data_IF_890932561742
#
_entry.id   IF_890932561742
#
_cell.length_a   1.000
_cell.length_b   1.000
_cell.length_c   1.000
_cell.angle_alpha   90.00
_cell.angle_beta   90.00
_cell.angle_gamma   90.00
#
_symmetry.space_group_name_H-M   'P 1'
#
loop_
_entity.id
_entity.type
_entity.pdbx_description
1 polymer ?
#
# COMPACT_ATOMS: atom_id res chain seq x y z
N UNK A 1 -10.67 9.50 -12.64
CA UNK A 1 -10.05 9.39 -11.36
C UNK A 1 -8.50 8.52 -11.87
N UNK A 2 -7.86 9.35 -11.74
CA UNK A 2 -6.62 8.67 -11.65
C UNK A 2 -6.26 7.92 -10.81
N UNK A 3 -6.37 6.15 -10.80
CA UNK A 3 -6.20 5.24 -9.98
C UNK A 3 -4.61 5.13 -9.66
N UNK A 4 -3.79 5.63 -9.39
CA UNK A 4 -2.27 5.80 -8.67
C UNK A 4 -2.30 4.53 -8.04
N UNK A 5 -1.71 3.66 -8.38
CA UNK A 5 -1.29 2.38 -8.04
C UNK A 5 0.54 2.71 -7.28
N UNK A 6 0.12 2.47 -6.20
CA UNK A 6 1.50 2.88 -5.13
C UNK A 6 2.32 1.31 -5.06
N UNK A 7 3.51 1.06 -6.18
CA UNK A 7 4.40 -0.16 -5.46
C UNK A 7 5.77 0.57 -4.50
N UNK A 8 4.90 -0.19 -3.20
CA UNK A 8 6.68 0.12 -2.49
C UNK A 8 7.09 -1.36 -1.83
N UNK A 9 8.17 -1.55 -2.21
CA UNK A 9 9.25 -3.10 -2.20
C UNK A 9 10.12 -2.33 -0.73
N UNK A 10 9.93 -3.44 0.55
CA UNK A 10 10.87 -2.89 1.23
C UNK A 10 10.89 -4.05 1.97
N UNK A 11 12.09 -4.12 2.45
CA UNK A 11 12.53 -5.82 3.66
C UNK A 11 12.55 -5.26 5.04
N UNK A 12 11.86 -6.02 5.70
CA UNK A 12 11.26 -6.05 6.67
C UNK A 12 12.24 -6.64 7.61
N UNK A 13 13.12 -7.72 7.27
CA UNK A 13 14.13 -8.12 7.42
C UNK A 13 15.55 -7.35 7.40
N UNK A 14 16.35 -8.11 8.31
CA UNK A 14 17.85 -7.16 8.29
C UNK A 14 18.61 -7.38 6.75
N UNK A 15 19.17 -5.99 6.30
CA UNK A 15 19.75 -5.46 5.52
C UNK A 15 20.91 -6.27 4.96
N UNK A 16 21.46 -7.31 5.87
CA UNK A 16 22.90 -8.21 5.69
C UNK A 16 22.48 -9.06 4.95
N UNK A 17 21.29 -9.50 4.46
CA UNK A 17 20.85 -11.07 3.39
C UNK A 17 20.81 -10.54 2.50
N UNK A 18 20.37 -9.49 1.91
CA UNK A 18 21.43 -8.79 0.34
C UNK A 18 22.51 -8.62 0.13
N UNK A 19 23.33 -8.01 0.89
CA UNK A 19 24.85 -7.65 1.10
C UNK A 19 25.62 -9.00 1.12
N UNK A 20 24.74 -10.07 1.47
CA UNK A 20 25.58 -11.61 1.47
C UNK A 20 25.64 -12.31 -0.03
N UNK A 21 24.34 -12.01 -0.88
CA UNK A 21 24.70 -12.48 -2.07
C UNK A 21 25.41 -12.34 -3.13
N UNK A 22 26.44 -11.17 -2.96
CA UNK A 22 27.32 -11.27 -4.14
C UNK A 22 28.95 -12.14 -3.33
N UNK A 23 29.12 -11.96 -2.11
CA UNK A 23 30.14 -12.50 -1.71
C UNK A 23 30.13 -13.97 -1.76
N UNK A 24 28.59 -14.75 -1.19
CA UNK A 24 28.18 -16.28 -1.66
C UNK A 24 28.16 -16.36 -2.96
N UNK A 25 27.95 -15.64 -3.97
CA UNK A 25 28.22 -15.88 -5.53
C UNK A 25 29.47 -15.63 -6.05
N UNK A 26 30.23 -14.88 -5.43
CA UNK A 26 31.80 -14.98 -5.54
C UNK A 26 32.57 -16.50 -4.96
N UNK A 27 32.08 -16.91 -4.32
CA UNK A 27 32.63 -17.90 -3.66
C UNK A 27 32.22 -18.94 -4.56
N UNK A 28 30.84 -19.29 -4.77
CA UNK A 28 30.37 -20.34 -5.75
C UNK A 28 30.93 -20.55 -6.77
N UNK A 29 31.62 -19.22 -7.60
CA UNK A 29 31.92 -18.94 -8.66
C UNK A 29 33.47 -19.36 -8.41
N UNK A 30 34.02 -19.05 -7.53
CA UNK A 30 35.33 -19.45 -6.80
C UNK A 30 35.69 -21.18 -6.96
N UNK A 31 34.72 -21.97 -6.14
CA UNK A 31 34.74 -23.38 -5.97
C UNK A 31 34.69 -24.01 -7.38
N UNK A 32 33.76 -23.20 -8.39
CA UNK A 32 33.45 -24.02 -9.35
C UNK A 32 34.80 -24.11 -10.12
N UNK A 33 35.06 -23.27 -10.03
CA UNK A 33 36.31 -22.54 -10.70
C UNK A 33 37.38 -23.67 -10.44
N UNK A 34 37.90 -23.70 -9.24
CA UNK A 34 38.87 -24.56 -9.28
C UNK A 34 38.46 -26.29 -9.19
N UNK A 35 36.97 -26.55 -8.69
CA UNK A 35 36.51 -27.84 -8.37
C UNK A 35 36.80 -28.68 -10.24
N UNK A 36 36.02 -28.16 -11.01
CA UNK A 36 35.48 -29.08 -12.15
C UNK A 36 36.24 -28.09 -13.21
N UNK A 37 37.33 -28.49 -13.64
CA UNK A 37 38.22 -27.66 -14.76
C UNK A 37 37.86 -28.53 -16.04
N UNK A 38 37.01 -29.51 -15.89
CA UNK A 38 36.71 -30.48 -16.95
C UNK A 38 35.50 -30.60 -17.82
N UNK A 39 34.52 -29.55 -17.43
CA UNK A 39 32.97 -29.73 -17.96
C UNK A 39 33.29 -28.65 -18.95
N UNK A 40 31.88 -28.30 -20.04
CA UNK A 40 31.60 -27.25 -20.98
C UNK A 40 31.27 -26.11 -20.31
N UNK A 41 31.92 -24.77 -20.77
CA UNK A 41 31.41 -23.57 -20.65
C UNK A 41 29.92 -23.18 -19.78
N UNK A 42 28.98 -24.15 -20.87
CA UNK A 42 27.70 -23.52 -20.84
C UNK A 42 27.42 -24.40 -19.62
N UNK A 43 27.77 -25.43 -19.21
CA UNK A 43 27.28 -26.26 -17.82
C UNK A 43 27.89 -25.87 -17.19
N UNK A 44 28.71 -25.07 -16.74
CA UNK A 44 29.24 -24.77 -15.71
C UNK A 44 28.63 -23.41 -15.45
N UNK A 45 28.47 -22.79 -16.57
CA UNK A 45 27.48 -20.86 -16.48
C UNK A 45 25.89 -21.59 -15.67
N UNK A 46 25.35 -22.54 -16.17
CA UNK A 46 23.90 -23.26 -15.93
C UNK A 46 23.75 -23.74 -14.43
N UNK A 47 25.25 -24.77 -14.00
CA UNK A 47 25.23 -24.87 -12.65
C UNK A 47 25.74 -24.13 -11.56
N UNK A 48 26.43 -22.94 -11.99
CA UNK A 48 26.74 -21.50 -11.15
C UNK A 48 25.31 -21.46 -10.92
N UNK A 49 24.53 -20.25 -12.29
CA UNK A 49 23.44 -19.50 -12.12
C UNK A 49 22.39 -20.56 -11.45
N UNK A 50 22.19 -21.47 -11.26
CA UNK A 50 21.38 -22.17 -10.86
C UNK A 50 21.43 -22.26 -8.92
N UNK A 51 22.88 -22.41 -8.59
CA UNK A 51 23.28 -22.64 -7.24
C UNK A 51 23.23 -21.16 -7.01
N UNK A 52 23.23 -20.12 -6.90
CA UNK A 52 23.25 -18.90 -6.87
C UNK A 52 21.56 -18.54 -6.99
N UNK A 53 21.05 -18.83 -7.91
CA UNK A 53 19.40 -18.52 -7.70
C UNK A 53 19.20 -19.16 -6.46
N UNK A 54 19.40 -20.55 -5.87
CA UNK A 54 18.78 -21.49 -5.10
C UNK A 54 19.12 -20.91 -3.67
N UNK A 55 20.32 -20.22 -3.92
CA UNK A 55 21.18 -19.25 -2.33
C UNK A 55 20.36 -18.61 -2.49
N UNK A 56 19.89 -17.75 -3.40
CA UNK A 56 19.52 -16.06 -3.45
C UNK A 56 18.26 -16.59 -3.24
N UNK A 57 17.56 -17.08 -3.68
CA UNK A 57 15.90 -17.97 -3.16
C UNK A 57 15.81 -18.06 -1.19
N UNK A 58 16.86 -18.53 -1.06
CA UNK A 58 16.78 -18.96 0.53
C UNK A 58 17.16 -17.66 1.14
N UNK A 59 18.04 -17.13 0.73
CA UNK A 59 18.36 -15.56 1.53
C UNK A 59 17.07 -14.60 1.53
N UNK A 60 16.54 -14.58 0.59
CA UNK A 60 15.01 -13.61 -0.21
C UNK A 60 13.86 -14.47 1.03
N UNK A 61 14.07 -15.47 0.80
CA UNK A 61 12.80 -15.91 1.83
C UNK A 61 13.30 -15.63 3.48
N UNK A 62 14.60 -15.53 4.15
CA UNK A 62 15.23 -14.93 4.99
C UNK A 62 14.90 -13.25 5.27
N UNK A 63 14.97 -12.77 3.70
CA UNK A 63 15.24 -11.15 3.80
C UNK A 63 13.49 -10.96 4.38
N UNK A 64 12.83 -11.49 4.07
CA UNK A 64 10.82 -11.30 4.44
C UNK A 64 10.92 -9.85 3.25
N UNK A 65 10.87 -10.07 1.70
CA UNK A 65 10.54 -8.94 1.03
C UNK A 65 9.35 -8.76 1.03
N UNK A 66 8.91 -7.66 1.28
CA UNK A 66 7.36 -7.36 1.23
C UNK A 66 7.23 -6.67 0.30
N UNK A 67 6.15 -6.98 -0.69
CA UNK A 67 5.41 -6.29 -1.57
C UNK A 67 4.37 -5.95 -1.62
N UNK A 68 4.15 -4.74 -1.16
CA UNK A 68 3.28 -3.71 -0.59
C UNK A 68 2.68 -3.10 -1.90
N UNK A 69 1.46 -3.47 -2.37
CA UNK A 69 0.59 -2.89 -3.23
C UNK A 69 -0.46 -1.93 -2.37
N UNK A 70 -0.66 -0.95 -2.46
CA UNK A 70 -1.87 0.26 -2.45
C UNK A 70 -2.33 0.34 -3.37
N UNK A 71 -3.86 0.59 -3.33
CA UNK A 71 -4.84 1.08 -3.86
C UNK A 71 -5.81 2.13 -3.08
N UNK A 72 -5.23 3.47 -3.22
CA UNK A 72 -5.70 4.78 -2.75
C UNK A 72 -6.79 5.17 -2.78
N UNK A 73 -8.61 4.46 -2.88
CA UNK A 73 -9.77 4.87 -3.04
C UNK A 73 -10.12 6.00 -2.20
N UNK A 74 -10.55 7.37 -2.76
CA UNK A 74 -11.16 8.39 -2.05
C UNK A 74 -12.41 8.25 -2.15
N UNK A 75 -13.03 7.81 -0.98
CA UNK A 75 -14.39 7.68 -1.05
C UNK A 75 -14.83 9.01 -0.29
N UNK A 76 -15.78 9.68 -1.04
CA UNK A 76 -16.47 11.08 -0.80
C UNK A 76 -17.78 10.08 0.43
N UNK A 77 -17.72 10.35 2.05
CA UNK A 77 -18.77 10.19 2.54
C UNK A 77 -20.18 10.91 1.76
N UNK A 78 -20.88 9.68 2.12
CA UNK A 78 -22.71 10.23 1.61
C UNK A 78 -23.21 10.67 2.80
N UNK A 79 -23.86 11.57 3.07
CA UNK A 79 -24.26 11.89 4.18
C UNK A 79 -26.11 12.53 3.89
N UNK A 80 -26.86 11.33 4.00
CA UNK A 80 -28.80 11.78 4.24
C UNK A 80 -28.87 12.50 5.70
N UNK A 81 -29.34 13.58 5.29
CA UNK A 81 -30.13 13.86 6.34
C UNK A 81 -31.18 13.25 6.26
N UNK A 82 -32.44 13.51 6.77
CA UNK A 82 -33.98 13.43 7.08
C UNK A 82 -34.35 14.95 7.77
N UNK A 83 -35.31 15.46 7.16
CA UNK A 83 -35.67 16.26 7.73
C UNK A 83 -37.04 16.42 8.34
N UNK A 84 -37.74 16.17 9.35
CA UNK A 84 -39.15 16.12 9.89
C UNK A 84 -40.12 17.49 9.51
N UNK A 85 -40.79 17.00 8.36
CA UNK A 85 -41.72 18.46 7.80
C UNK A 85 -43.52 18.05 8.84
N UNK A 86 -43.47 17.21 9.83
CA UNK A 86 -44.77 17.32 10.53
C UNK A 86 -45.25 18.81 11.03
N UNK A 87 -46.63 18.87 11.31
CA UNK A 87 -47.04 20.21 11.54
C UNK A 87 -46.71 20.66 12.61
N UNK A 88 -46.26 19.77 13.68
CA UNK A 88 -45.21 20.54 15.00
C UNK A 88 -44.05 21.18 14.18
N UNK A 89 -43.64 20.80 13.56
CA UNK A 89 -42.54 21.75 12.97
C UNK A 89 -43.07 22.64 12.23
N UNK A 90 -43.84 23.65 11.95
CA UNK A 90 -44.73 24.51 11.72
C UNK A 90 -45.05 25.18 12.67
N UNK A 91 -44.79 25.09 13.81
CA UNK A 91 -45.21 26.11 14.97
C UNK A 91 -43.83 26.92 15.02
N UNK A 92 -44.49 28.00 15.43
CA UNK A 92 -43.56 29.62 16.07
C UNK A 92 -43.18 29.40 17.52
N UNK A 93 -42.07 29.72 17.43
CA UNK A 93 -41.09 29.51 18.60
C UNK A 93 -40.26 30.93 18.46
N UNK A 94 -40.15 32.07 19.32
CA UNK A 94 -39.60 32.92 19.51
C UNK A 94 -39.98 33.88 17.82
N UNK A 95 -40.71 33.52 17.46
CA UNK A 95 -40.72 34.31 16.26
C UNK A 95 -40.85 34.04 15.00
N UNK A 96 -39.45 32.93 15.26
CA UNK A 96 -39.40 31.74 14.01
C UNK A 96 -39.93 30.37 13.79
N UNK A 97 -40.22 29.84 13.18
CA UNK A 97 -40.61 28.46 12.61
C UNK A 97 -39.56 27.29 13.05
N UNK A 98 -39.90 26.36 13.58
CA UNK A 98 -38.60 25.35 13.60
C UNK A 98 -37.78 24.64 12.42
N UNK A 99 -38.90 24.58 11.27
CA UNK A 99 -38.38 24.22 9.84
C UNK A 99 -37.13 25.17 9.68
N UNK A 100 -37.83 26.45 9.56
CA UNK A 100 -37.19 27.86 9.11
C UNK A 100 -35.35 27.37 9.68
N UNK A 101 -35.50 27.43 10.68
CA UNK A 101 -34.59 27.83 12.05
C UNK A 101 -33.41 26.40 11.00
N UNK A 102 -33.95 25.33 10.97
CA UNK A 102 -33.08 24.11 10.31
C UNK A 102 -32.43 24.26 8.95
N UNK A 103 -33.77 25.29 7.97
CA UNK A 103 -32.86 25.46 7.08
C UNK A 103 -32.12 26.62 7.16
N UNK A 104 -31.99 27.30 7.56
CA UNK A 104 -30.94 28.56 8.21
C UNK A 104 -29.59 28.01 8.34
N UNK A 105 -29.65 26.65 9.21
CA UNK A 105 -28.27 25.98 10.18
C UNK A 105 -27.99 24.83 8.53
N UNK A 106 -28.57 24.82 7.85
CA UNK A 106 -28.01 23.17 6.84
C UNK A 106 -27.40 24.41 5.31
N UNK A 107 -28.30 26.02 5.47
CA UNK A 107 -27.76 26.95 4.67
C UNK A 107 -26.46 28.03 5.13
N UNK A 108 -25.76 27.65 6.58
CA UNK A 108 -24.75 27.92 6.99
C UNK A 108 -23.50 27.48 6.40
N UNK A 109 -22.73 28.64 5.99
CA UNK A 109 -21.17 28.33 5.37
C UNK A 109 -20.25 26.86 5.80
N UNK A 110 -20.57 26.74 7.51
CA UNK A 110 -19.32 26.36 8.33
C UNK A 110 -19.88 25.07 8.43
N UNK A 111 -21.45 24.62 7.93
CA UNK A 111 -22.21 23.31 8.07
C UNK A 111 -21.66 22.62 6.26
N UNK A 112 -21.12 23.28 5.30
CA UNK A 112 -20.99 22.62 4.40
C UNK A 112 -19.28 22.31 4.22
N UNK A 113 -18.41 23.52 4.87
CA UNK A 113 -17.18 22.69 5.22
C UNK A 113 -16.94 22.00 6.14
N UNK A 114 -18.13 21.61 7.22
CA UNK A 114 -18.16 20.65 7.87
C UNK A 114 -17.95 19.09 7.34
N UNK A 115 -19.05 19.30 6.33
CA UNK A 115 -19.12 18.31 5.50
C UNK A 115 -18.23 17.79 4.32
N UNK A 116 -17.01 18.83 3.75
CA UNK A 116 -15.92 18.54 3.42
C UNK A 116 -14.59 18.38 4.20
N UNK A 117 -14.81 18.85 5.27
CA UNK A 117 -14.16 17.95 6.11
C UNK A 117 -13.86 16.94 6.79
N UNK A 118 -14.84 16.32 6.85
CA UNK A 118 -15.26 14.90 7.50
C UNK A 118 -14.94 14.07 6.61
#
# INVERSE_FOLDING_TARGET
MAEWLDIQFHLEGSHIFPALLPLIGGFIYYIYRRTHPAGGNLERALLIGLRCAAVGLLLLVLAEPVLNLWKKQVVRPLFLLLVDTSTSMATEEEGTRRLDRVAQMLGHEEWGKALEGA
#
